data_IF_449690988251
#
_entry.id   IF_449690988251
#
_cell.length_a   1.000
_cell.length_b   1.000
_cell.length_c   1.000
_cell.angle_alpha   90.00
_cell.angle_beta   90.00
_cell.angle_gamma   90.00
#
_symmetry.space_group_name_H-M   'P 1'
#
loop_
_entity.id
_entity.type
_entity.pdbx_description
1 polymer ?
#
# COMPACT_ATOMS: atom_id res chain seq x y z
N UNK A 1 10.75 7.16 10.03
CA UNK A 1 11.19 6.76 8.67
C UNK A 1 10.86 8.00 6.92
N UNK A 2 9.83 8.22 6.76
CA UNK A 2 9.01 9.54 6.22
C UNK A 2 9.78 10.40 6.07
N UNK A 3 9.60 11.81 7.80
CA UNK A 3 10.24 12.48 7.45
C UNK A 3 11.91 12.82 7.28
N UNK A 4 12.92 11.41 7.35
CA UNK A 4 14.08 12.06 6.80
C UNK A 4 14.48 11.48 5.61
N UNK A 5 13.57 11.46 4.63
CA UNK A 5 13.63 10.74 3.43
C UNK A 5 12.95 12.51 2.90
N UNK A 6 11.65 13.15 3.28
CA UNK A 6 11.25 14.42 2.93
C UNK A 6 12.56 15.53 3.22
N UNK A 7 13.33 15.91 4.09
CA UNK A 7 14.18 16.47 4.36
C UNK A 7 15.40 16.15 3.38
N UNK A 8 15.90 15.03 3.14
CA UNK A 8 16.58 14.43 2.15
C UNK A 8 16.17 14.73 0.91
N UNK A 9 15.09 15.17 0.33
CA UNK A 9 14.58 15.69 -1.16
C UNK A 9 14.95 17.43 -0.96
N UNK A 10 14.50 18.05 0.25
CA UNK A 10 14.75 19.30 0.62
C UNK A 10 16.24 19.55 0.20
N UNK A 11 17.12 18.37 0.90
CA UNK A 11 18.59 19.28 0.86
C UNK A 11 19.01 18.62 -0.96
N UNK A 12 18.33 18.35 -1.34
CA UNK A 12 18.97 17.75 -2.82
C UNK A 12 18.73 18.75 -4.09
N UNK A 13 18.01 19.81 -3.26
CA UNK A 13 17.58 20.76 -4.31
C UNK A 13 18.18 21.96 -4.06
N UNK A 14 19.02 21.64 -2.61
CA UNK A 14 20.02 22.87 -2.41
C UNK A 14 21.19 21.87 -2.89
N UNK A 15 21.83 21.10 -2.70
CA UNK A 15 23.01 20.46 -3.25
C UNK A 15 22.77 19.97 -4.66
N UNK A 16 21.98 20.26 -5.49
CA UNK A 16 22.15 20.00 -7.34
C UNK A 16 22.35 21.51 -7.64
N UNK A 17 22.54 22.19 -6.45
CA UNK A 17 23.34 23.81 -7.04
C UNK A 17 24.78 23.59 -7.45
N UNK A 18 25.48 23.02 -6.30
CA UNK A 18 26.71 22.49 -5.96
C UNK A 18 27.08 21.38 -6.66
N UNK A 19 26.39 21.36 -7.45
CA UNK A 19 26.75 19.69 -8.12
C UNK A 19 27.08 18.53 -7.03
N UNK A 20 26.18 18.40 -6.13
CA UNK A 20 26.42 17.30 -5.00
C UNK A 20 24.95 16.45 -5.21
N UNK A 21 24.57 16.90 -6.34
CA UNK A 21 23.21 15.89 -6.51
C UNK A 21 23.02 14.22 -6.03
N UNK A 22 21.57 13.60 -5.59
CA UNK A 22 21.64 12.68 -5.08
C UNK A 22 21.33 11.51 -7.20
N UNK A 23 21.59 10.43 -7.14
CA UNK A 23 21.07 9.93 -8.60
C UNK A 23 19.69 9.39 -8.83
N UNK A 24 19.37 9.71 -10.12
CA UNK A 24 18.29 9.49 -10.53
C UNK A 24 17.39 8.49 -9.99
N UNK A 25 17.69 7.34 -9.79
CA UNK A 25 17.23 6.13 -9.43
C UNK A 25 16.62 6.53 -8.29
N UNK A 26 17.37 6.74 -6.86
CA UNK A 26 17.54 7.45 -5.76
C UNK A 26 16.40 8.07 -5.75
N UNK A 27 16.14 9.43 -6.10
CA UNK A 27 15.22 10.40 -6.30
C UNK A 27 13.94 9.50 -6.42
N UNK A 28 14.08 8.73 -7.71
CA UNK A 28 12.47 8.23 -8.13
C UNK A 28 12.42 7.21 -7.32
N UNK A 29 12.74 6.48 -6.02
CA UNK A 29 12.45 5.57 -5.11
C UNK A 29 11.91 6.11 -3.88
N UNK A 30 12.96 7.27 -3.58
CA UNK A 30 12.17 8.16 -2.52
C UNK A 30 10.90 8.98 -3.40
N UNK A 31 10.54 9.49 -3.53
CA UNK A 31 9.18 10.14 -4.38
C UNK A 31 8.26 8.51 -4.17
N UNK A 32 8.28 7.26 -5.06
CA UNK A 32 7.79 6.68 -5.20
C UNK A 32 7.32 5.74 -3.23
N UNK A 33 8.16 5.89 -2.91
CA UNK A 33 7.97 5.85 -0.69
C UNK A 33 7.01 7.00 0.08
N UNK A 34 7.23 7.92 -0.59
CA UNK A 34 6.47 8.80 0.10
C UNK A 34 5.30 9.00 -0.42
N UNK A 35 4.87 8.52 -1.82
CA UNK A 35 3.71 8.59 -2.23
C UNK A 35 2.76 7.38 -1.61
N UNK A 36 3.27 6.47 -1.78
CA UNK A 36 3.18 4.91 -1.40
C UNK A 36 3.29 4.64 -0.22
N UNK A 37 2.80 4.92 0.97
CA UNK A 37 3.83 4.61 2.09
C UNK A 37 3.10 3.63 2.01
N UNK A 38 4.28 2.39 2.60
CA UNK A 38 4.20 1.02 2.89
C UNK A 38 3.11 0.68 3.68
N UNK A 39 2.35 1.58 4.77
CA UNK A 39 1.19 1.48 5.30
C UNK A 39 -0.22 1.41 4.62
N UNK A 40 -0.48 2.20 3.66
CA UNK A 40 -1.43 2.51 2.88
C UNK A 40 -2.16 1.37 1.41
N UNK A 41 -1.30 0.53 1.45
CA UNK A 41 -1.40 -0.63 0.80
C UNK A 41 -2.14 -1.80 1.52
N UNK A 42 -3.03 -1.94 3.06
CA UNK A 42 -4.03 -2.66 3.39
C UNK A 42 -5.02 -1.85 3.34
N UNK A 43 -6.07 -2.32 2.60
CA UNK A 43 -7.76 -2.22 3.20
C UNK A 43 -8.01 -3.35 4.41
N UNK A 44 -7.55 -2.81 5.62
CA UNK A 44 -7.65 -3.98 6.98
C UNK A 44 -9.16 -3.75 7.01
N UNK A 45 -9.51 -5.19 6.56
CA UNK A 45 -11.34 -4.89 6.82
C UNK A 45 -11.37 -4.65 8.21
N UNK A 46 -12.00 -3.52 8.95
CA UNK A 46 -12.05 -3.61 10.38
C UNK A 46 -13.35 -3.52 10.47
N UNK A 47 -14.22 -4.89 9.95
CA UNK A 47 -15.21 -4.62 10.55
C UNK A 47 -15.82 -6.61 9.59
N UNK A 48 -15.36 -7.46 10.71
CA UNK A 48 -16.59 -8.37 10.45
C UNK A 48 -17.87 -7.53 9.93
N UNK A 49 -18.04 -8.24 8.86
CA UNK A 49 -20.17 -7.69 8.98
C UNK A 49 -20.71 -8.78 9.05
N UNK A 50 -21.24 -8.70 9.76
CA UNK A 50 -22.07 -9.23 10.99
C UNK A 50 -23.09 -9.66 9.73
N UNK A 51 -23.73 -10.90 9.56
CA UNK A 51 -24.65 -11.36 8.58
C UNK A 51 -25.62 -10.74 8.17
N UNK A 52 -26.27 -9.84 9.35
CA UNK A 52 -27.55 -9.40 9.77
C UNK A 52 -28.13 -8.13 9.27
N UNK A 53 -26.93 -7.69 8.36
CA UNK A 53 -27.14 -6.30 7.96
C UNK A 53 -26.91 -6.21 6.62
N UNK A 54 -27.17 -7.27 5.71
CA UNK A 54 -27.17 -7.33 4.16
C UNK A 54 -28.60 -7.11 4.03
N UNK A 55 -29.34 -5.95 3.19
CA UNK A 55 -30.52 -5.99 2.94
C UNK A 55 -30.93 -7.24 1.58
N UNK A 56 -32.12 -7.54 1.62
CA UNK A 56 -32.87 -9.09 1.26
C UNK A 56 -32.50 -9.44 -0.71
N UNK A 57 -32.22 -8.09 -1.05
CA UNK A 57 -31.82 -8.40 -2.39
C UNK A 57 -30.13 -8.32 -2.78
N UNK A 58 -29.36 -8.70 -1.32
CA UNK A 58 -27.88 -8.68 -1.63
C UNK A 58 -27.12 -10.21 -1.34
N UNK A 59 -26.75 -11.26 -2.33
CA UNK A 59 -26.18 -12.03 -2.52
C UNK A 59 -24.83 -12.32 -1.94
N UNK A 60 -24.45 -12.61 -1.14
CA UNK A 60 -23.16 -12.79 -0.48
C UNK A 60 -22.57 -13.60 -1.11
N UNK A 61 -21.39 -14.01 -2.17
CA UNK A 61 -20.62 -14.83 -2.84
C UNK A 61 -19.96 -15.58 -1.99
N UNK A 62 -19.79 -17.16 -1.47
CA UNK A 62 -19.08 -17.52 -0.97
C UNK A 62 -17.80 -16.97 -1.44
N UNK A 63 -16.66 -16.59 -0.26
CA UNK A 63 -15.33 -16.52 -0.49
C UNK A 63 -14.59 -17.88 -0.84
N UNK A 64 -14.33 -18.03 -1.82
CA UNK A 64 -13.51 -19.54 -3.05
C UNK A 64 -12.78 -19.40 -1.87
N UNK A 65 -12.69 -20.37 -0.85
CA UNK A 65 -11.43 -21.25 0.11
C UNK A 65 -10.88 -21.96 -0.66
N UNK A 66 -9.82 -21.78 -0.85
CA UNK A 66 -9.04 -22.97 -1.88
C UNK A 66 -9.03 -24.75 -1.13
N UNK A 67 -9.20 -24.49 0.44
CA UNK A 67 -9.42 -25.56 0.56
C UNK A 67 -10.47 -26.72 0.36
N UNK A 68 -11.28 -26.20 -0.31
CA UNK A 68 -12.23 -27.19 -0.20
C UNK A 68 -12.50 -27.93 -1.65
N UNK A 69 -11.34 -28.47 -2.06
CA UNK A 69 -11.24 -29.37 -3.14
C UNK A 69 -10.98 -30.44 -2.73
N UNK A 70 -11.83 -31.67 -3.22
CA UNK A 70 -11.42 -32.91 -3.72
C UNK A 70 -10.75 -34.10 -2.51
N UNK A 71 -11.47 -34.64 -1.78
CA UNK A 71 -11.35 -36.14 -1.31
C UNK A 71 -12.79 -36.66 -2.13
N UNK A 72 -12.44 -37.23 -3.67
CA UNK A 72 -13.25 -38.13 -4.17
C UNK A 72 -12.54 -39.62 -3.82
N UNK A 73 -13.45 -40.29 -3.34
CA UNK A 73 -12.71 -41.65 -2.90
C UNK A 73 -12.56 -42.67 -4.47
#
# INVERSE_FOLDING_TARGET
>A
MTKSLADLLAMDAVASRHGCALKPKLLEAIEADLRFPAHATAPRPQTELTADELPENVLSLSAHSPNSERKRA
#
